data_IF_800307981840
#
_entry.id   IF_800307981840
#
_cell.length_a   1.000
_cell.length_b   1.000
_cell.length_c   1.000
_cell.angle_alpha   90.00
_cell.angle_beta   90.00
_cell.angle_gamma   90.00
#
_symmetry.space_group_name_H-M   'P 1'
#
loop_
_entity.id
_entity.type
_entity.pdbx_description
1 polymer ?
#
# COMPACT_ATOMS: atom_id res chain seq x y z
N UNK A 1 -18.61 0.26 19.28
CA UNK A 1 -17.29 0.66 19.17
C UNK A 1 -17.37 1.59 19.63
N UNK A 2 -15.67 2.17 19.84
CA UNK A 2 -15.72 3.36 20.29
C UNK A 2 -15.38 4.41 18.71
N UNK A 3 -15.03 4.97 18.28
CA UNK A 3 -14.39 5.47 17.04
C UNK A 3 -13.35 5.62 17.49
N UNK A 4 -12.20 5.10 17.00
CA UNK A 4 -10.39 4.70 17.25
C UNK A 4 -9.81 6.28 16.75
N UNK A 5 -9.96 7.03 17.42
CA UNK A 5 -8.80 8.53 16.84
C UNK A 5 -7.39 7.87 16.65
N UNK A 6 -7.10 7.91 15.08
CA UNK A 6 -6.09 7.34 14.77
C UNK A 6 -4.96 8.00 15.07
N UNK A 7 -4.77 9.67 15.42
CA UNK A 7 -3.84 10.51 15.55
C UNK A 7 -3.20 10.11 17.08
N UNK A 8 -4.27 9.19 18.10
CA UNK A 8 -3.57 8.59 19.14
C UNK A 8 -3.10 6.90 18.83
N UNK A 9 -2.68 7.20 17.98
CA UNK A 9 -1.79 5.55 17.70
C UNK A 9 -0.70 5.96 17.04
N UNK A 10 0.15 5.48 18.08
CA UNK A 10 2.09 5.83 17.67
C UNK A 10 2.39 5.63 16.10
N UNK A 11 3.16 6.61 15.99
CA UNK A 11 3.32 5.97 14.34
C UNK A 11 4.52 4.76 14.41
N UNK A 12 4.94 4.31 15.49
CA UNK A 12 5.71 2.80 14.96
C UNK A 12 4.57 1.52 15.09
N UNK A 13 3.04 2.13 15.53
CA UNK A 13 2.44 0.33 14.58
C UNK A 13 2.03 0.73 13.45
N UNK A 14 1.81 2.34 12.96
CA UNK A 14 1.79 1.57 11.67
C UNK A 14 3.19 1.57 10.87
N UNK A 15 4.07 1.95 10.90
CA UNK A 15 5.54 1.40 10.46
C UNK A 15 5.32 0.29 10.34
N UNK A 16 5.13 -0.35 11.93
CA UNK A 16 5.10 -2.15 11.46
C UNK A 16 4.10 -2.90 11.11
N UNK A 17 3.13 -2.22 10.95
CA UNK A 17 1.50 -2.84 9.94
C UNK A 17 2.84 -2.62 8.72
N UNK A 18 3.27 -1.67 7.91
CA UNK A 18 3.50 -1.55 6.27
C UNK A 18 4.94 -2.33 6.07
N UNK A 19 5.76 -2.81 7.34
CA UNK A 19 6.92 -3.36 7.48
C UNK A 19 6.13 -5.06 7.43
N UNK A 20 5.41 -5.25 8.02
CA UNK A 20 4.55 -6.53 8.10
C UNK A 20 3.81 -7.30 7.04
N UNK A 21 3.25 -6.12 6.72
CA UNK A 21 2.50 -6.24 5.00
C UNK A 21 3.60 -6.72 3.55
N UNK A 22 4.56 -5.89 3.69
CA UNK A 22 5.23 -5.60 2.98
C UNK A 22 6.37 -6.56 2.67
N UNK A 23 6.38 -7.47 3.62
CA UNK A 23 6.99 -8.98 4.18
C UNK A 23 5.94 -10.03 4.10
N UNK A 24 4.96 -10.00 4.04
CA UNK A 24 3.75 -11.16 3.62
C UNK A 24 3.55 -11.04 2.64
N UNK A 25 3.08 -10.33 1.89
CA UNK A 25 2.33 -9.60 0.69
C UNK A 25 3.29 -10.64 -0.47
N UNK A 26 4.34 -10.62 -0.90
CA UNK A 26 5.18 -11.04 -1.95
C UNK A 26 4.77 -13.14 -1.92
N UNK A 27 4.46 -13.23 -0.62
CA UNK A 27 4.70 -14.72 -0.17
C UNK A 27 3.25 -15.21 -0.56
N UNK A 28 2.27 -13.72 0.28
CA UNK A 28 0.32 -14.33 -0.26
C UNK A 28 0.11 -14.45 -1.48
N UNK A 29 0.85 -13.29 -2.37
CA UNK A 29 0.25 -12.85 -3.55
C UNK A 29 1.39 -12.72 -4.24
N UNK A 30 2.03 -13.97 -4.86
CA UNK A 30 3.82 -13.63 -5.37
C UNK A 30 3.33 -13.64 -7.00
N UNK A 31 1.92 -13.31 -7.56
CA UNK A 31 1.56 -12.97 -8.87
C UNK A 31 1.44 -11.66 -8.80
N UNK A 32 0.42 -10.77 -7.97
CA UNK A 32 0.38 -9.77 -7.86
C UNK A 32 1.76 -8.65 -7.34
N UNK A 33 2.43 -9.22 -6.53
CA UNK A 33 3.78 -8.59 -6.51
C UNK A 33 5.24 -8.44 -7.70
N UNK A 34 4.82 -9.86 -8.71
CA UNK A 34 5.62 -9.38 -9.33
C UNK A 34 5.09 -8.54 -10.44
N UNK A 35 3.67 -8.19 -10.91
CA UNK A 35 3.04 -7.17 -11.62
C UNK A 35 3.80 -5.84 -11.02
N UNK A 36 3.69 -5.89 -9.72
CA UNK A 36 4.09 -4.25 -9.45
C UNK A 36 5.42 -3.81 -9.38
N UNK A 37 6.01 -4.89 -9.40
CA UNK A 37 7.90 -5.00 -10.03
C UNK A 37 7.73 -4.84 -11.22
N UNK A 38 6.90 -5.71 -11.94
CA UNK A 38 7.31 -5.54 -13.32
C UNK A 38 6.55 -4.08 -14.03
N UNK A 39 6.15 -3.07 -13.86
CA UNK A 39 5.53 -2.10 -13.60
C UNK A 39 6.22 -0.75 -13.26
N UNK A 40 6.86 -0.81 -12.18
CA UNK A 40 7.99 -0.01 -11.19
C UNK A 40 9.34 0.02 -11.65
N UNK A 41 9.62 -1.84 -12.44
CA UNK A 41 10.92 -1.27 -12.92
C UNK A 41 12.10 -1.03 -11.40
N UNK A 42 11.60 -1.19 -10.22
CA UNK A 42 12.86 -0.91 -9.21
C UNK A 42 12.93 -2.60 -8.25
N UNK A 43 14.02 -2.24 -7.65
CA UNK A 43 14.62 -3.36 -6.55
C UNK A 43 13.18 -3.58 -5.88
N UNK A 44 13.33 -4.81 -5.34
CA UNK A 44 12.08 -4.97 -3.87
C UNK A 44 11.96 -4.24 -2.70
N UNK A 45 13.00 -4.25 -2.36
CA UNK A 45 13.41 -3.51 -1.23
C UNK A 45 13.19 -1.99 -0.78
N UNK A 46 13.10 -1.86 -2.17
CA UNK A 46 12.54 -0.14 -2.41
C UNK A 46 11.17 -0.02 -2.08
N UNK A 47 10.38 -0.89 -2.24
CA UNK A 47 8.99 -0.89 -2.65
C UNK A 47 8.29 -1.43 -1.31
N UNK A 48 7.63 -0.72 -0.50
CA UNK A 48 6.63 -0.71 0.67
C UNK A 48 5.22 -0.48 -0.39
N UNK A 49 4.27 -2.05 0.58
CA UNK A 49 2.73 -1.94 0.43
C UNK A 49 2.40 -1.32 1.68
N UNK A 50 1.65 -0.33 1.32
CA UNK A 50 1.32 0.68 2.77
C UNK A 50 -0.38 0.38 2.83
N UNK A 51 -0.92 -0.37 2.21
CA UNK A 51 -2.46 -0.78 1.73
C UNK A 51 -2.61 -1.83 1.41
N UNK A 52 -3.79 -2.85 1.97
CA UNK A 52 -3.95 -3.77 0.96
C UNK A 52 -5.68 -4.26 1.58
N UNK A 53 -6.34 -3.97 0.21
CA UNK A 53 -7.82 -4.37 0.93
C UNK A 53 -8.68 -4.73 -0.23
N UNK A 54 -8.95 -6.14 0.38
CA UNK A 54 -10.10 -6.92 -0.20
C UNK A 54 -11.58 -6.14 -0.75
N UNK A 55 -12.44 -6.29 -1.66
CA UNK A 55 -13.48 -5.44 -1.95
C UNK A 55 -14.91 -6.55 -1.13
N UNK A 56 -15.45 -6.28 0.31
CA UNK A 56 -16.49 -6.78 0.63
C UNK A 56 -17.06 -7.45 -0.56
N UNK A 57 -17.55 -6.90 -1.70
CA UNK A 57 -18.82 -6.80 -2.61
C UNK A 57 -18.22 -8.49 -3.77
N UNK A 58 -16.72 -7.69 -3.93
CA UNK A 58 -16.39 -8.68 -4.79
C UNK A 58 -14.98 -9.29 -4.10
N UNK A 59 -14.97 -10.92 -4.15
CA UNK A 59 -13.38 -11.10 -3.21
C UNK A 59 -12.73 -11.57 -4.43
N UNK A 60 -12.87 -10.93 -5.51
CA UNK A 60 -11.43 -11.54 -6.89
C UNK A 60 -11.38 -9.66 -7.05
N UNK A 61 -11.86 -8.70 -6.37
CA UNK A 61 -11.30 -7.30 -6.35
C UNK A 61 -10.34 -7.19 -5.39
N UNK A 62 -9.37 -6.92 -5.54
CA UNK A 62 -8.24 -6.40 -4.28
C UNK A 62 -7.55 -4.80 -5.15
N UNK A 63 -7.42 -3.97 -4.19
CA UNK A 63 -7.12 -2.34 -4.00
C UNK A 63 -6.01 -2.08 -3.26
N UNK A 64 -5.38 -0.79 -3.46
CA UNK A 64 -4.53 -0.11 -2.06
C UNK A 64 -3.42 0.78 -2.46
N UNK A 65 -2.52 0.75 -1.51
CA UNK A 65 -1.70 1.69 -2.40
C UNK A 65 0.47 1.29 -1.96
N UNK A 66 0.98 1.22 -2.54
CA UNK A 66 2.35 1.25 -2.35
C UNK A 66 3.73 2.26 -2.75
N UNK A 67 4.29 2.56 -2.03
CA UNK A 67 5.42 3.11 -2.26
C UNK A 67 6.77 3.33 -2.64
N UNK A 68 7.25 3.92 -3.65
CA UNK A 68 8.44 3.34 -3.63
C UNK A 68 9.40 4.46 -3.25
N UNK A 69 10.47 3.86 -2.31
CA UNK A 69 11.15 4.95 -1.58
C UNK A 69 12.45 5.99 -1.87
N UNK A 70 12.61 4.79 -3.20
CA UNK A 70 13.64 5.61 -4.34
C UNK A 70 13.56 6.85 -4.70
N UNK A 71 12.09 6.85 -5.63
CA UNK A 71 11.38 8.34 -6.13
C UNK A 71 10.60 9.16 -5.27
N UNK A 72 10.33 8.16 -3.73
CA UNK A 72 9.25 9.15 -3.06
C UNK A 72 8.28 9.14 -3.33
N UNK A 73 7.56 8.00 -4.66
CA UNK A 73 6.53 8.61 -5.13
C UNK A 73 5.46 7.31 -4.31
N UNK A 74 4.08 7.43 -4.48
CA UNK A 74 2.94 6.74 -4.30
C UNK A 74 2.10 6.38 -5.17
N UNK A 75 1.72 5.12 -5.41
CA UNK A 75 0.58 4.68 -6.46
C UNK A 75 -0.05 3.64 -5.93
N UNK A 76 -1.07 4.03 -6.36
CA UNK A 76 -2.55 3.58 -6.25
C UNK A 76 -2.75 2.43 -7.03
N UNK A 77 -3.14 0.58 -6.49
CA UNK A 77 -3.44 -0.24 -7.42
C UNK A 77 -4.46 -1.11 -7.25
N UNK A 78 -5.08 -1.33 -8.10
CA UNK A 78 -6.01 -2.24 -8.37
C UNK A 78 -5.91 -3.73 -8.92
N UNK A 79 -6.13 -4.59 -8.22
CA UNK A 79 -6.26 -6.08 -9.47
C UNK A 79 -7.90 -6.83 -9.42
N UNK A 80 -8.39 -6.98 -10.45
CA UNK A 80 -9.70 -7.48 -10.83
C UNK A 80 -8.89 -9.03 -11.57
N UNK A 81 -8.93 -10.27 -10.81
CA UNK A 81 -8.66 -11.36 -11.96
C UNK A 81 -7.38 -11.40 -12.50
N UNK A 82 -7.05 -10.91 -13.65
CA UNK A 82 -6.14 -10.81 -14.12
C UNK A 82 -5.46 -9.67 -14.78
N UNK A 83 -5.88 -8.52 -14.34
CA UNK A 83 -6.06 -7.44 -14.51
C UNK A 83 -5.83 -6.47 -13.76
N UNK A 84 -4.47 -5.97 -13.45
CA UNK A 84 -4.10 -4.66 -12.55
C UNK A 84 -4.14 -3.59 -13.63
N UNK A 85 -4.03 -2.00 -12.58
CA UNK A 85 -4.26 -1.48 -13.02
C UNK A 85 -3.18 -0.45 -12.03
N UNK A 86 -2.36 0.32 -12.30
CA UNK A 86 -1.37 1.20 -11.16
C UNK A 86 -1.36 2.69 -11.79
N UNK A 87 -1.65 3.36 -10.60
CA UNK A 87 -1.53 5.19 -11.09
C UNK A 87 -0.87 5.71 -9.98
N UNK A 88 0.63 6.65 -10.37
CA UNK A 88 0.96 7.52 -9.55
C UNK A 88 -0.14 8.17 -9.21
N UNK A 89 -0.41 8.88 -7.66
CA UNK A 89 -0.80 9.50 -7.44
C UNK A 89 -0.17 10.71 -6.25
N UNK A 90 -0.70 12.17 -6.76
CA UNK A 90 -0.03 12.84 -6.19
C UNK A 90 -0.20 12.97 -4.17
N UNK A 91 1.22 12.61 -3.23
CA UNK A 91 0.97 12.64 -1.99
C UNK A 91 0.21 13.99 -1.14
N UNK A 92 0.76 14.91 -2.26
CA UNK A 92 -0.07 15.91 -1.10
C UNK A 92 -1.45 16.16 -1.42
N UNK A 93 -2.17 15.71 -2.66
CA UNK A 93 -3.36 15.15 -2.67
C UNK A 93 -4.41 14.30 -1.65
N UNK A 94 -3.10 13.23 -0.58
CA UNK A 94 -4.30 12.30 0.22
C UNK A 94 -4.02 12.71 1.44
N UNK A 95 -5.08 11.85 1.79
CA UNK A 95 -5.68 12.43 3.15
C UNK A 95 -5.51 11.27 4.07
N UNK A 96 -5.63 11.06 5.52
CA UNK A 96 -6.35 9.93 6.50
C UNK A 96 -7.61 8.92 5.71
N UNK A 97 -8.63 9.47 5.14
CA UNK A 97 -9.61 9.26 4.66
C UNK A 97 -9.00 8.17 3.49
N UNK A 98 -7.84 8.22 2.34
CA UNK A 98 -7.62 7.46 1.75
C UNK A 98 -6.70 6.41 2.10
N UNK A 99 -5.36 6.32 3.16
CA UNK A 99 -4.82 5.94 3.14
C UNK A 99 -4.30 6.69 4.87
N UNK A 100 -4.08 5.41 5.94
CA UNK A 100 -3.15 6.01 7.01
C UNK A 100 -1.99 6.16 7.24
N UNK A 101 -0.94 5.12 5.92
CA UNK A 101 0.22 5.69 5.74
C UNK A 101 0.73 6.87 5.77
N UNK A 102 -0.03 7.50 5.04
CA UNK A 102 0.43 9.13 4.74
C UNK A 102 1.17 9.69 5.96
N UNK A 103 0.64 9.69 6.92
CA UNK A 103 1.41 9.68 8.33
C UNK A 103 2.82 9.62 8.61
N UNK A 104 3.17 8.19 8.14
CA UNK A 104 4.57 7.86 8.69
C UNK A 104 5.15 7.79 7.39
N UNK A 105 4.85 7.90 6.05
CA UNK A 105 5.94 7.56 4.59
C UNK A 105 7.27 8.56 5.01
N UNK A 106 7.24 9.58 5.77
CA UNK A 106 8.56 10.80 6.26
C UNK A 106 9.22 9.96 6.90
N UNK A 107 8.41 8.84 7.46
CA UNK A 107 9.85 7.89 8.31
C UNK A 107 10.37 6.74 7.59
N UNK A 108 9.40 6.23 6.95
CA UNK A 108 10.04 5.34 5.70
C UNK A 108 11.44 5.40 4.44
#
# INVERSE_FOLDING_TARGET
MEPIILNNIPDEVFLDDIKELTQEFPIEFPNLFKQIKDYLNVDTQNIYITDFVEDENNSDYFYGYLFDILSRKMYKYSFEKDKSKFEEVNISSLTLKDTFSIKVLHLL
#
